data_IF_867566692653
#
_entry.id   IF_867566692653
#
_cell.length_a   1.000
_cell.length_b   1.000
_cell.length_c   1.000
_cell.angle_alpha   90.00
_cell.angle_beta   90.00
_cell.angle_gamma   90.00
#
_symmetry.space_group_name_H-M   'P 1'
#
loop_
_entity.id
_entity.type
_entity.pdbx_description
1 polymer ?
#
# COMPACT_ATOMS: atom_id res chain seq x y z
N UNK A 1 -34.32 -9.86 -0.26
CA UNK A 1 -33.30 -9.46 -0.91
C UNK A 1 -32.72 -8.05 -0.52
N UNK A 2 -31.51 -8.91 0.23
CA UNK A 2 -30.34 -7.39 0.46
C UNK A 2 -29.28 -7.80 0.92
N UNK A 3 -28.16 -8.14 1.00
CA UNK A 3 -26.86 -8.64 1.10
C UNK A 3 -25.77 -7.98 1.77
N UNK A 4 -25.72 -8.61 3.04
CA UNK A 4 -24.75 -7.92 4.10
C UNK A 4 -23.54 -7.10 3.80
N UNK A 5 -23.06 -5.85 4.32
CA UNK A 5 -21.97 -5.29 4.73
C UNK A 5 -20.93 -5.06 5.55
N UNK A 6 -20.42 -6.59 5.32
CA UNK A 6 -19.40 -6.59 6.32
C UNK A 6 -18.09 -6.48 6.20
N UNK A 7 -18.15 -5.05 6.87
CA UNK A 7 -16.63 -4.39 6.70
C UNK A 7 -16.26 -4.64 8.50
N UNK A 8 -15.48 -5.40 8.32
CA UNK A 8 -15.29 -6.06 9.44
C UNK A 8 -13.95 -7.37 9.17
N UNK A 9 -12.62 -6.42 9.34
CA UNK A 9 -11.86 -7.27 10.01
C UNK A 9 -10.29 -6.38 10.21
N UNK A 10 -9.92 -5.85 11.30
CA UNK A 10 -8.53 -6.13 12.05
C UNK A 10 -8.21 -4.67 13.22
N UNK A 11 -8.59 -5.89 14.08
CA UNK A 11 -7.92 -5.18 15.23
C UNK A 11 -6.48 -4.61 15.39
N UNK A 12 -6.22 -3.58 15.81
CA UNK A 12 -5.38 -3.14 16.70
C UNK A 12 -3.95 -4.06 17.52
N UNK A 13 -3.29 -4.85 16.64
CA UNK A 13 -2.28 -5.65 16.80
C UNK A 13 -1.16 -4.73 17.56
N UNK A 14 -0.89 -3.70 18.66
CA UNK A 14 0.86 -3.25 18.97
C UNK A 14 1.32 -4.39 19.00
N UNK A 15 1.94 -4.63 17.74
CA UNK A 15 3.73 -5.28 17.62
C UNK A 15 4.16 -4.88 16.41
N UNK A 16 5.31 -4.05 16.28
CA UNK A 16 6.22 -3.69 15.22
C UNK A 16 4.91 -2.70 14.11
N UNK A 17 4.96 -1.85 14.51
CA UNK A 17 3.89 -0.68 13.52
C UNK A 17 3.91 -1.78 11.91
N UNK A 18 3.10 -2.79 11.23
CA UNK A 18 3.02 -2.91 10.17
C UNK A 18 2.48 -1.98 9.77
N UNK A 19 3.24 -1.70 7.59
CA UNK A 19 2.71 -0.61 6.90
C UNK A 19 1.51 -0.60 6.69
N UNK A 20 0.54 0.25 7.46
CA UNK A 20 -1.26 0.79 6.74
C UNK A 20 -1.39 0.43 5.45
N UNK A 21 -0.15 0.81 4.35
CA UNK A 21 0.20 0.78 2.67
C UNK A 21 1.27 0.53 2.42
N UNK A 22 1.28 0.16 1.31
CA UNK A 22 2.86 -0.36 0.28
C UNK A 22 2.25 0.26 -0.48
N UNK A 23 3.64 1.62 -0.98
CA UNK A 23 4.02 1.76 -2.30
C UNK A 23 4.41 1.12 -3.47
N UNK A 24 3.50 1.46 -4.39
CA UNK A 24 4.15 0.92 -5.69
C UNK A 24 4.37 1.50 -6.67
N UNK A 25 5.59 1.66 -7.59
CA UNK A 25 5.60 2.74 -8.49
C UNK A 25 4.50 2.04 -9.89
N UNK A 26 3.83 2.55 -10.31
CA UNK A 26 3.43 2.29 -11.82
C UNK A 26 4.05 3.23 -12.55
N UNK A 27 4.69 2.11 -13.64
CA UNK A 27 5.68 2.39 -14.81
C UNK A 27 4.32 1.88 -15.78
N UNK A 28 4.19 2.95 -16.79
CA UNK A 28 3.87 2.65 -18.57
C UNK A 28 4.24 2.18 -19.56
N UNK A 29 5.11 1.06 -19.70
CA UNK A 29 5.73 0.61 -21.19
C UNK A 29 4.66 0.45 -21.93
N UNK A 30 4.54 1.50 -23.03
CA UNK A 30 3.42 1.10 -24.39
C UNK A 30 1.94 1.29 -23.81
N UNK A 31 1.14 1.02 -24.67
CA UNK A 31 -0.18 1.16 -25.13
C UNK A 31 -1.02 0.66 -24.03
N UNK A 32 -0.31 -0.57 -23.29
CA UNK A 32 -1.49 -2.05 -22.73
C UNK A 32 -0.89 -2.08 -21.41
N UNK A 33 0.54 -1.99 -20.98
CA UNK A 33 1.32 -2.91 -20.36
C UNK A 33 1.56 -1.61 -18.91
N UNK A 34 0.93 -1.90 -17.76
CA UNK A 34 1.51 -1.19 -15.94
C UNK A 34 2.37 -2.18 -15.68
N UNK A 35 3.14 -1.77 -15.09
CA UNK A 35 4.37 -2.69 -14.06
C UNK A 35 3.85 -2.11 -12.76
N UNK A 36 3.58 -2.53 -12.04
CA UNK A 36 3.53 -2.33 -10.61
C UNK A 36 4.61 -2.91 -10.21
N UNK A 37 5.92 -1.99 -9.48
CA UNK A 37 6.50 -2.13 -8.60
C UNK A 37 6.85 -2.00 -6.94
N UNK A 38 7.09 -2.81 -6.11
CA UNK A 38 6.87 -2.16 -4.99
C UNK A 38 8.23 -1.89 -4.82
N UNK A 39 8.10 -0.20 -4.07
CA UNK A 39 9.21 0.84 -3.75
C UNK A 39 8.98 0.99 -2.19
N UNK A 40 8.01 0.83 -1.68
CA UNK A 40 7.91 1.20 0.04
C UNK A 40 6.79 0.89 0.25
N UNK A 41 6.77 1.94 1.57
CA UNK A 41 5.20 1.50 2.72
C UNK A 41 5.29 2.59 3.16
N UNK A 42 4.33 2.67 3.96
CA UNK A 42 3.48 4.17 4.56
C UNK A 42 2.70 3.48 5.78
N UNK A 43 3.09 4.72 7.00
CA UNK A 43 2.62 4.10 7.87
C UNK A 43 1.52 5.39 8.51
N UNK A 44 0.71 5.33 8.99
CA UNK A 44 -0.36 6.03 9.76
C UNK A 44 0.41 7.02 11.24
N UNK A 45 0.35 7.99 10.94
CA UNK A 45 1.18 9.07 11.67
C UNK A 45 0.22 9.16 13.40
N UNK A 46 0.55 8.86 14.18
CA UNK A 46 -0.13 8.72 15.69
C UNK A 46 -1.06 9.70 15.82
N UNK A 47 -1.19 11.21 15.48
CA UNK A 47 -2.07 11.99 15.23
C UNK A 47 -3.13 11.47 14.45
N UNK A 48 -2.99 10.86 13.29
CA UNK A 48 -4.30 10.10 12.56
C UNK A 48 -4.30 11.35 11.26
N UNK A 49 -3.74 12.23 11.58
CA UNK A 49 -3.92 13.36 10.28
C UNK A 49 -2.37 13.66 9.13
N UNK A 50 -1.81 12.25 9.19
CA UNK A 50 -0.09 11.99 8.60
C UNK A 50 -0.05 10.63 8.08
N UNK A 51 0.30 10.61 7.35
CA UNK A 51 1.04 9.10 6.97
C UNK A 51 2.73 9.63 6.57
N UNK A 52 3.36 8.54 7.18
CA UNK A 52 4.80 8.64 6.75
C UNK A 52 5.15 8.03 5.65
N UNK A 53 6.15 8.25 4.70
CA UNK A 53 6.18 7.08 3.04
C UNK A 53 7.21 7.24 3.55
N UNK A 54 8.04 5.79 3.43
CA UNK A 54 9.30 5.61 3.00
C UNK A 54 9.35 4.93 2.07
N UNK A 55 10.57 5.39 1.15
CA UNK A 55 10.38 4.63 -0.53
C UNK A 55 12.34 4.58 -0.32
N UNK A 56 12.05 2.97 -0.89
CA UNK A 56 13.45 2.68 -1.20
C UNK A 56 13.98 3.05 -2.75
N UNK A 57 12.96 3.02 -3.45
CA UNK A 57 13.17 3.76 -4.92
C UNK A 57 12.13 4.76 -5.09
N UNK A 58 12.78 6.01 -6.30
CA UNK A 58 11.66 7.28 -6.81
C UNK A 58 11.83 6.79 -8.16
N UNK A 59 10.40 6.56 -8.60
CA UNK A 59 10.57 6.39 -10.13
C UNK A 59 10.83 7.95 -10.80
N UNK A 60 12.08 8.23 -11.56
CA UNK A 60 12.67 9.73 -12.14
C UNK A 60 12.06 9.33 -13.59
N UNK A 61 11.65 8.90 -14.02
CA UNK A 61 10.97 8.93 -15.46
C UNK A 61 9.55 9.37 -15.65
N UNK A 62 8.70 10.21 -14.27
CA UNK A 62 7.47 10.34 -14.39
C UNK A 62 6.47 9.10 -13.65
N UNK A 63 7.23 8.66 -13.13
CA UNK A 63 6.19 7.02 -12.94
C UNK A 63 4.94 7.10 -11.81
N UNK A 64 4.30 7.11 -11.51
CA UNK A 64 3.20 7.35 -10.74
C UNK A 64 3.04 6.37 -9.38
N UNK A 65 3.03 7.23 -8.17
CA UNK A 65 3.37 6.39 -6.77
C UNK A 65 2.03 6.15 -6.42
N UNK A 66 1.33 4.60 -6.08
CA UNK A 66 0.17 4.45 -5.74
C UNK A 66 0.33 3.98 -4.22
N UNK A 67 -0.38 3.83 -3.34
CA UNK A 67 -0.10 3.67 -2.12
C UNK A 67 -1.82 2.55 -1.99
N UNK A 68 -1.46 1.60 -1.55
CA UNK A 68 -2.67 0.12 -1.42
C UNK A 68 -2.37 -0.40 -0.13
N UNK A 69 -3.31 -0.63 0.61
CA UNK A 69 -3.55 -1.49 1.92
C UNK A 69 -3.22 -2.56 1.71
N UNK A 70 -2.56 -3.28 2.28
CA UNK A 70 -1.56 -4.25 1.85
C UNK A 70 -3.20 -5.81 1.87
N UNK A 71 -3.67 -5.98 1.13
CA UNK A 71 -4.16 -7.42 1.06
C UNK A 71 -3.51 -8.31 1.37
N UNK A 72 -4.41 -8.87 2.48
CA UNK A 72 -4.12 -10.26 3.04
C UNK A 72 -3.52 -11.64 2.68
N UNK A 73 -2.88 -11.45 1.08
CA UNK A 73 -2.72 -12.32 0.39
C UNK A 73 -1.03 -11.97 0.35
N UNK A 74 -0.02 -10.86 0.96
CA UNK A 74 0.92 -10.58 0.80
C UNK A 74 1.80 -10.47 1.67
N UNK A 75 0.75 -11.17 3.15
CA UNK A 75 1.97 -10.88 4.09
C UNK A 75 2.44 -12.77 4.57
N UNK A 76 2.47 -13.20 3.10
CA UNK A 76 3.09 -14.80 3.45
C UNK A 76 4.38 -14.82 2.34
N UNK A 77 5.15 -13.73 2.34
CA UNK A 77 6.82 -13.60 1.53
C UNK A 77 7.86 -12.79 2.78
N UNK A 78 8.35 -13.60 3.77
CA UNK A 78 9.31 -13.29 4.47
C UNK A 78 9.70 -14.96 4.19
#
# INVERSE_FOLDING_TARGET
>A
MARNANYSRKEARRETKAPSFIAYAVTEKGEDKSFWTRIGAAWDHEDGKGLTLQLDLVPVNGGRIVLRTPSEDQEKGA
#
